data_IF_088326046911
#
_entry.id   IF_088326046911
#
_cell.length_a   1.000
_cell.length_b   1.000
_cell.length_c   1.000
_cell.angle_alpha   90.00
_cell.angle_beta   90.00
_cell.angle_gamma   90.00
#
_symmetry.space_group_name_H-M   'P 1'
#
loop_
_entity.id
_entity.type
_entity.pdbx_description
1 polymer ?
#
# COMPACT_ATOMS: atom_id res chain seq x y z
N UNK A 1 13.82 20.38 9.44
CA UNK A 1 13.04 20.43 10.92
C UNK A 1 12.95 18.99 11.49
N UNK A 2 13.42 17.94 12.21
CA UNK A 2 13.66 17.04 12.26
C UNK A 2 12.71 16.69 13.86
N UNK A 3 11.57 16.22 14.01
CA UNK A 3 11.40 15.79 15.65
C UNK A 3 11.54 14.42 16.02
N UNK A 4 12.55 14.16 16.58
CA UNK A 4 12.53 13.13 17.11
C UNK A 4 11.64 12.55 18.41
N UNK A 5 11.05 11.40 17.97
CA UNK A 5 9.88 10.92 19.25
C UNK A 5 10.01 9.68 19.58
N UNK A 6 10.53 8.98 20.55
CA UNK A 6 10.43 7.94 20.99
C UNK A 6 9.53 7.48 22.13
N UNK A 7 8.63 6.50 21.97
CA UNK A 7 7.78 5.64 22.75
C UNK A 7 8.48 4.11 22.66
N UNK A 8 8.71 3.42 24.07
CA UNK A 8 9.00 2.06 24.40
C UNK A 8 8.87 0.68 23.54
N UNK A 9 10.26 0.26 23.64
CA UNK A 9 9.92 -0.40 23.10
C UNK A 9 10.55 -1.86 22.06
N UNK A 10 10.67 -0.76 20.46
CA UNK A 10 11.04 -2.12 19.77
C UNK A 10 11.58 -0.28 18.68
N UNK A 11 12.79 -0.36 17.77
CA UNK A 11 13.52 1.20 17.28
C UNK A 11 12.44 0.54 15.84
N UNK A 12 11.08 0.74 15.71
CA UNK A 12 10.27 1.07 14.21
C UNK A 12 11.01 2.65 14.07
N UNK A 13 12.10 2.24 13.23
CA UNK A 13 12.19 3.64 12.35
C UNK A 13 11.04 4.32 11.47
N UNK A 14 10.32 4.63 12.45
CA UNK A 14 9.31 5.98 11.85
C UNK A 14 10.24 7.29 11.23
N UNK A 15 11.19 6.74 10.49
CA UNK A 15 11.71 7.76 9.17
C UNK A 15 10.29 8.19 8.28
N UNK A 16 9.43 9.43 8.55
CA UNK A 16 8.87 9.41 7.86
C UNK A 16 10.20 10.19 6.44
N UNK A 17 10.58 8.85 5.89
CA UNK A 17 10.94 9.30 4.73
C UNK A 17 9.80 9.75 3.93
N UNK A 18 9.90 10.46 2.50
CA UNK A 18 8.65 10.83 1.82
C UNK A 18 8.56 9.74 1.54
N UNK A 19 7.51 9.20 0.92
CA UNK A 19 7.37 7.68 0.16
C UNK A 19 7.79 7.85 -1.09
N UNK A 20 8.19 9.30 -1.89
CA UNK A 20 8.82 9.41 -2.46
C UNK A 20 10.45 9.16 -2.84
N UNK A 21 11.54 8.95 -1.71
CA UNK A 21 12.66 8.50 -1.71
C UNK A 21 12.67 7.11 -2.01
N UNK A 22 11.75 5.90 -1.62
CA UNK A 22 11.68 4.48 -1.43
C UNK A 22 11.11 4.65 -3.12
N UNK A 23 10.36 5.43 -4.00
CA UNK A 23 9.98 5.58 -5.21
C UNK A 23 11.28 5.86 -6.07
N UNK A 24 12.00 6.74 -5.86
CA UNK A 24 13.17 6.97 -6.22
C UNK A 24 14.13 6.23 -6.46
N UNK A 25 14.36 5.28 -5.13
CA UNK A 25 15.31 4.13 -5.35
C UNK A 25 15.18 2.48 -6.05
N UNK A 26 14.15 3.05 -6.67
CA UNK A 26 13.23 1.69 -7.51
C UNK A 26 13.04 0.63 -6.95
N UNK A 27 12.19 0.50 -5.86
CA UNK A 27 11.90 -0.56 -4.85
C UNK A 27 10.19 -0.32 -4.60
N UNK A 28 10.02 0.28 -5.74
CA UNK A 28 8.42 0.35 -5.65
C UNK A 28 7.61 -0.37 -6.50
N UNK A 29 6.99 -1.52 -6.79
CA UNK A 29 6.12 -1.99 -7.95
C UNK A 29 4.58 -1.21 -7.71
N UNK A 30 3.99 -1.51 -9.23
CA UNK A 30 3.07 -0.98 -9.34
C UNK A 30 2.08 -2.07 -10.21
N UNK A 31 1.25 -2.12 -9.48
CA UNK A 31 0.32 -3.35 -10.20
C UNK A 31 -1.09 -2.49 -10.42
N UNK A 32 -1.13 -2.81 -11.62
CA UNK A 32 -2.90 -2.12 -11.79
C UNK A 32 -3.89 -3.65 -12.55
N UNK A 33 -5.28 -3.72 -11.80
CA UNK A 33 -6.52 -4.86 -11.99
C UNK A 33 -7.14 -4.69 -11.54
N UNK A 34 -8.43 -5.28 -11.82
CA UNK A 34 -9.51 -5.39 -10.57
C UNK A 34 -9.34 -5.87 -9.53
N UNK A 35 -9.87 -5.61 -8.33
CA UNK A 35 -9.58 -6.31 -6.71
C UNK A 35 -10.54 -7.57 -7.02
N UNK A 36 -10.11 -8.93 -7.42
CA UNK A 36 -10.52 -9.96 -7.19
C UNK A 36 -11.09 -10.69 -6.00
N UNK A 37 -10.03 -9.81 -4.79
CA UNK A 37 -11.33 -10.45 -3.23
C UNK A 37 -10.80 -9.50 -2.36
N UNK A 38 -10.78 -9.26 -1.05
CA UNK A 38 -11.04 -8.06 -0.17
C UNK A 38 -11.19 -8.89 1.22
N UNK A 39 -10.52 -8.80 2.16
CA UNK A 39 -10.88 -9.15 3.26
C UNK A 39 -9.93 -8.37 4.31
N UNK A 40 -10.68 -8.91 6.15
CA UNK A 40 -9.95 -7.70 6.64
C UNK A 40 -8.74 -8.96 7.95
N UNK A 41 -8.24 -8.49 7.67
CA UNK A 41 -7.27 -9.45 8.31
C UNK A 41 -7.00 -8.58 10.36
N UNK A 42 -6.42 -9.49 10.66
CA UNK A 42 -5.94 -9.01 12.17
C UNK A 42 -4.93 -7.78 11.96
N UNK A 43 -3.90 -7.29 10.99
CA UNK A 43 -2.83 -6.27 10.95
C UNK A 43 -4.24 -4.96 9.65
N UNK A 44 -5.17 -5.40 9.37
CA UNK A 44 -6.31 -4.31 8.26
C UNK A 44 -6.54 -5.24 7.53
N UNK A 45 -6.85 -4.51 6.29
CA UNK A 45 -7.72 -4.61 4.67
C UNK A 45 -6.43 -4.99 3.99
N UNK A 46 -6.50 -6.17 3.63
CA UNK A 46 -5.78 -7.07 2.57
C UNK A 46 -6.86 -6.91 1.45
N UNK A 47 -6.39 -7.19 -0.13
CA UNK A 47 -6.55 -7.06 -1.52
C UNK A 47 -5.80 -8.61 -2.13
N UNK A 48 -6.60 -8.84 -3.14
CA UNK A 48 -6.08 -9.70 -4.13
C UNK A 48 -6.35 -8.74 -5.53
N UNK A 49 -5.44 -8.83 -6.20
CA UNK A 49 -4.95 -7.77 -7.14
C UNK A 49 -3.75 -8.64 -8.30
N UNK A 50 -4.79 -8.76 -9.67
CA UNK A 50 -3.62 -9.49 -10.34
C UNK A 50 -2.59 -10.50 -10.16
N UNK A 51 -3.52 -11.59 -9.44
CA UNK A 51 -2.32 -12.46 -9.07
C UNK A 51 -1.50 -12.27 -7.78
N UNK A 52 -1.75 -10.65 -7.37
CA UNK A 52 -0.94 -10.30 -6.04
C UNK A 52 -1.68 -10.10 -4.83
N UNK A 53 -1.79 -10.33 -4.02
CA UNK A 53 -2.28 -10.12 -2.26
C UNK A 53 -1.10 -9.05 -1.72
N UNK A 54 -1.81 -7.95 -1.34
CA UNK A 54 -1.11 -6.44 -1.25
C UNK A 54 -2.24 -6.32 0.10
N UNK A 55 -1.55 -5.46 1.27
CA UNK A 55 -1.96 -4.94 1.93
C UNK A 55 -2.52 -3.16 1.80
N UNK A 56 -3.66 -2.94 1.75
CA UNK A 56 -3.70 -1.65 2.12
C UNK A 56 -4.08 -0.86 3.44
N UNK A 57 -4.06 -1.26 3.98
CA UNK A 57 -4.54 -0.74 5.41
C UNK A 57 -3.82 0.81 5.83
N UNK A 58 -2.74 0.90 5.11
CA UNK A 58 -2.38 2.33 5.24
C UNK A 58 -2.15 3.15 3.68
N UNK A 59 -2.93 1.89 2.99
CA UNK A 59 -2.74 3.37 1.86
C UNK A 59 -4.11 4.52 1.62
N UNK A 60 -4.40 5.43 1.06
CA UNK A 60 -4.86 6.32 1.13
C UNK A 60 -6.45 6.01 0.89
N UNK A 61 -6.58 4.86 0.20
CA UNK A 61 -8.06 4.28 -0.09
C UNK A 61 -7.64 3.00 -0.06
N UNK A 62 -8.90 2.55 0.82
CA UNK A 62 -9.22 0.96 0.22
C UNK A 62 -10.00 0.37 -0.56
N UNK A 63 -9.83 0.06 -1.39
CA UNK A 63 -10.43 -0.35 -2.99
C UNK A 63 -11.75 -1.86 -2.72
N UNK A 64 -12.65 -1.68 -2.68
CA UNK A 64 -13.75 -2.84 -3.46
C UNK A 64 -13.83 -3.67 -4.06
N UNK A 65 -14.36 -4.96 -4.08
CA UNK A 65 -14.25 -6.27 -4.87
C UNK A 65 -14.64 -5.62 -6.16
N UNK A 66 -14.41 -5.56 -7.56
CA UNK A 66 -14.59 -5.43 -8.57
C UNK A 66 -14.18 -4.28 -9.27
N UNK A 67 -13.45 -3.07 -8.10
CA UNK A 67 -13.21 -2.11 -8.50
C UNK A 67 -11.78 -1.96 -9.25
N UNK A 68 -11.52 -1.33 -10.44
CA UNK A 68 -10.39 -1.12 -10.95
C UNK A 68 -9.34 -0.20 -10.23
N UNK A 69 -8.56 -0.36 -9.91
CA UNK A 69 -7.33 0.58 -9.26
C UNK A 69 -5.86 0.16 -9.34
N UNK A 70 -5.14 0.79 -9.61
CA UNK A 70 -3.65 0.60 -9.59
C UNK A 70 -3.45 1.23 -8.11
N UNK A 71 -2.47 0.11 -7.61
CA UNK A 71 -1.69 -0.17 -6.21
C UNK A 71 -0.55 0.15 -6.45
N UNK A 72 0.74 1.08 -5.88
CA UNK A 72 1.62 1.26 -5.86
C UNK A 72 2.30 0.45 -4.26
N UNK A 73 3.25 0.13 -4.57
CA UNK A 73 3.58 -1.19 -3.30
C UNK A 73 4.39 -1.71 -2.86
N UNK A 74 5.31 -1.41 -2.03
CA UNK A 74 6.76 -2.59 -1.70
C UNK A 74 6.68 -3.97 -2.03
N UNK A 75 7.45 -4.59 -3.11
CA UNK A 75 7.36 -6.06 -3.29
C UNK A 75 7.84 -6.91 -2.13
N UNK A 76 8.84 -6.46 -1.67
CA UNK A 76 8.98 -6.95 -0.13
C UNK A 76 8.51 -7.70 0.64
N UNK A 77 7.41 -6.16 1.10
CA UNK A 77 6.34 -6.26 1.93
C UNK A 77 5.16 -6.47 1.67
N UNK A 78 4.74 -6.73 0.83
CA UNK A 78 3.40 -6.43 0.37
C UNK A 78 3.02 -5.18 0.55
N UNK A 79 2.76 -4.08 0.89
CA UNK A 79 2.55 -3.12 1.76
C UNK A 79 2.07 -2.05 0.62
N UNK A 80 0.50 -1.71 0.05
CA UNK A 80 0.42 -0.44 -0.16
C UNK A 80 1.31 0.86 0.44
N UNK A 81 1.13 1.30 -0.69
CA UNK A 81 2.07 3.44 -0.60
C UNK A 81 0.64 3.92 -0.93
N UNK A 82 0.36 3.61 -1.97
CA UNK A 82 -0.73 4.37 -2.38
C UNK A 82 -2.02 3.31 -3.46
N UNK A 83 -2.80 3.59 -3.31
CA UNK A 83 -4.39 3.14 -4.30
C UNK A 83 -4.68 4.35 -4.74
N UNK A 84 -4.86 4.39 -6.16
CA UNK A 84 -5.24 5.01 -6.82
C UNK A 84 -6.92 4.56 -7.69
N UNK A 85 -7.79 4.77 -7.57
CA UNK A 85 -9.06 4.56 -8.89
C UNK A 85 -9.06 4.43 -10.13
N UNK A 86 -8.75 3.68 -10.86
CA UNK A 86 -9.08 4.31 -12.31
C UNK A 86 -10.83 3.77 -12.71
N UNK A 87 -11.06 4.75 -13.01
CA UNK A 87 -12.48 4.43 -13.77
C UNK A 87 -13.09 3.93 -14.41
N UNK A 88 -13.76 3.44 -14.29
CA UNK A 88 -14.57 2.46 -15.19
C UNK A 88 -14.60 2.80 -16.22
N UNK A 89 -13.61 1.82 -17.14
CA UNK A 89 -14.00 2.62 -18.59
C UNK A 89 -15.39 1.92 -19.35
N UNK A 90 -16.09 2.46 -19.08
CA UNK A 90 -18.09 2.39 -19.70
C UNK A 90 -17.99 2.13 -21.00
#
# INVERSE_FOLDING_TARGET
>A
VFTLGVFNGGLYYYVVRPLRQDLAAGFAETVSGSVESRWQGKSGIGIHIAGQEIDVTHANYAPEVGEQVSVDFLPRSKKALKVTKLGSTS
#
